data_IF_437526897987
#
_entry.id   IF_437526897987
#
_cell.length_a   1.000
_cell.length_b   1.000
_cell.length_c   1.000
_cell.angle_alpha   90.00
_cell.angle_beta   90.00
_cell.angle_gamma   90.00
#
_symmetry.space_group_name_H-M   'P 1'
#
loop_
_entity.id
_entity.type
_entity.pdbx_description
1 polymer ?
#
# COMPACT_ATOMS: atom_id res chain seq x y z
N UNK A 1 3.55 -7.23 32.95
CA UNK A 1 3.94 -7.04 32.12
C UNK A 1 5.55 -7.04 32.32
N UNK A 2 6.19 -8.29 31.59
CA UNK A 2 7.66 -7.88 31.45
C UNK A 2 8.52 -6.87 31.26
N UNK A 3 9.61 -6.51 31.14
CA UNK A 3 10.40 -5.38 30.88
C UNK A 3 10.61 -5.47 29.68
N UNK A 4 11.00 -6.63 29.02
CA UNK A 4 11.37 -6.74 27.40
C UNK A 4 10.21 -6.75 26.28
N UNK A 5 8.98 -6.34 26.86
CA UNK A 5 7.64 -6.68 26.21
C UNK A 5 7.49 -4.92 25.88
N UNK A 6 7.66 -4.23 26.81
CA UNK A 6 7.63 -3.00 27.13
C UNK A 6 8.82 -2.54 26.15
N UNK A 7 10.11 -2.54 26.07
CA UNK A 7 10.67 -2.16 25.34
C UNK A 7 10.95 -2.28 23.61
N UNK A 8 10.27 -3.61 23.23
CA UNK A 8 9.55 -4.06 22.42
C UNK A 8 8.53 -3.26 21.70
N UNK A 9 7.61 -3.19 22.56
CA UNK A 9 6.42 -1.96 22.29
C UNK A 9 6.48 -0.79 21.94
N UNK A 10 7.68 -0.30 22.59
CA UNK A 10 8.22 1.16 22.61
C UNK A 10 8.86 1.10 21.28
N UNK A 11 9.97 0.50 21.22
CA UNK A 11 10.37 0.16 20.03
C UNK A 11 9.40 0.63 18.54
N UNK A 12 8.55 -0.58 18.94
CA UNK A 12 7.50 -0.82 17.48
C UNK A 12 6.74 0.37 17.14
N UNK A 13 6.60 1.24 18.42
CA UNK A 13 5.85 2.72 18.61
C UNK A 13 6.24 3.69 17.92
N UNK A 14 7.76 3.82 18.24
CA UNK A 14 8.78 4.76 17.63
C UNK A 14 8.61 4.30 16.12
N UNK A 15 8.98 3.08 15.56
CA UNK A 15 8.69 2.64 14.05
C UNK A 15 7.38 3.23 13.37
N UNK A 16 6.60 2.66 14.26
CA UNK A 16 5.22 2.83 13.55
C UNK A 16 5.13 4.71 13.49
N UNK A 17 5.22 4.80 14.44
CA UNK A 17 5.14 7.00 14.42
C UNK A 17 6.51 7.37 13.88
N UNK A 18 6.95 6.84 13.45
CA UNK A 18 8.06 7.63 12.59
C UNK A 18 7.71 7.76 11.30
N UNK A 19 7.15 6.13 10.68
CA UNK A 19 6.40 6.23 9.17
C UNK A 19 5.60 6.94 8.79
N UNK A 20 4.60 7.06 9.84
CA UNK A 20 3.53 8.38 9.48
C UNK A 20 4.33 9.67 9.44
N UNK A 21 5.31 10.25 10.07
CA UNK A 21 5.72 11.24 10.24
C UNK A 21 6.76 11.51 9.14
N UNK A 22 7.10 10.99 8.46
CA UNK A 22 8.29 10.97 7.45
C UNK A 22 6.84 10.57 6.01
N UNK A 23 5.90 9.86 6.07
CA UNK A 23 5.38 9.55 5.04
C UNK A 23 4.32 11.11 4.88
N UNK A 24 3.96 11.87 5.85
CA UNK A 24 3.06 12.83 6.00
C UNK A 24 4.23 14.22 5.64
N UNK A 25 3.45 14.94 4.40
CA UNK A 25 4.31 15.85 4.22
C UNK A 25 4.03 17.00 5.13
N UNK A 26 4.31 17.01 6.38
CA UNK A 26 4.49 18.66 7.31
C UNK A 26 4.90 18.84 8.02
N UNK A 27 5.32 20.13 8.32
CA UNK A 27 5.75 20.98 8.57
C UNK A 27 6.66 20.40 10.33
N UNK A 28 6.17 20.13 11.21
CA UNK A 28 6.30 19.65 12.31
C UNK A 28 6.84 18.27 13.06
N UNK A 29 7.60 17.70 11.99
CA UNK A 29 7.45 16.14 11.85
C UNK A 29 7.68 15.53 13.52
N UNK A 30 8.45 16.02 14.23
CA UNK A 30 8.39 15.94 16.03
C UNK A 30 7.31 15.91 16.56
N UNK A 31 6.35 16.49 16.59
CA UNK A 31 4.94 17.36 17.12
C UNK A 31 4.59 15.82 16.62
N UNK A 32 4.24 15.48 15.13
CA UNK A 32 3.70 14.28 14.89
C UNK A 32 3.79 13.31 15.36
N UNK A 33 5.16 13.05 15.03
CA UNK A 33 5.98 11.90 15.95
C UNK A 33 5.42 11.46 17.14
N UNK A 34 5.55 12.50 18.39
CA UNK A 34 4.91 12.60 19.04
C UNK A 34 3.42 12.26 19.64
N UNK A 35 2.87 12.42 18.43
CA UNK A 35 1.06 12.31 18.55
C UNK A 35 1.06 10.88 18.26
N UNK A 36 1.68 10.48 16.99
CA UNK A 36 0.89 8.65 16.61
C UNK A 36 2.12 7.87 17.91
N UNK A 37 3.01 8.49 18.46
CA UNK A 37 3.60 7.68 19.48
C UNK A 37 2.79 7.36 20.81
N UNK A 38 2.22 8.53 20.98
CA UNK A 38 1.24 8.38 22.09
C UNK A 38 -0.09 7.81 21.64
N UNK A 39 -0.81 7.87 20.65
CA UNK A 39 -1.60 7.69 19.92
C UNK A 39 -1.48 5.69 19.99
N UNK A 40 -0.59 5.12 19.60
CA UNK A 40 0.06 4.02 19.74
C UNK A 40 -0.01 3.29 21.09
N UNK A 41 1.22 3.91 21.88
CA UNK A 41 1.11 3.22 23.51
C UNK A 41 0.15 3.93 24.25
N UNK A 42 -0.71 4.41 24.07
CA UNK A 42 -2.01 4.75 25.16
C UNK A 42 -3.68 4.72 24.42
N UNK A 43 -3.17 4.25 23.58
CA UNK A 43 -5.05 4.16 22.49
C UNK A 43 -4.78 2.42 21.69
N UNK A 44 -4.06 2.50 20.92
CA UNK A 44 -4.50 1.18 20.27
C UNK A 44 -4.23 0.10 20.46
N UNK A 45 -2.94 -0.13 20.75
CA UNK A 45 -2.47 -1.43 22.11
C UNK A 45 -3.36 -1.57 23.11
N UNK A 46 -3.60 -0.40 24.18
CA UNK A 46 -4.46 -0.68 25.15
C UNK A 46 -6.19 -1.65 24.58
N UNK A 47 -6.47 -0.88 23.21
CA UNK A 47 -7.62 -1.09 22.59
C UNK A 47 -7.58 -2.67 21.93
N UNK A 48 -6.83 -2.91 21.41
CA UNK A 48 -6.08 -4.11 20.57
C UNK A 48 -6.38 -5.09 21.69
N UNK A 49 -6.26 -5.01 23.18
CA UNK A 49 -6.13 -6.30 23.84
C UNK A 49 -7.60 -6.34 24.11
N UNK A 50 -9.19 -5.53 24.00
CA UNK A 50 -10.30 -5.58 24.10
C UNK A 50 -10.67 -6.95 23.30
N UNK A 51 -10.03 -6.83 21.55
CA UNK A 51 -10.12 -7.70 21.20
C UNK A 51 -9.84 -9.19 21.12
N UNK A 52 -10.68 -10.15 20.75
CA UNK A 52 -10.24 -11.67 20.85
C UNK A 52 -9.06 -11.86 19.53
N UNK A 53 -8.16 -12.58 19.92
CA UNK A 53 -6.84 -13.23 19.12
C UNK A 53 -7.54 -13.57 17.64
N UNK A 54 -8.73 -14.34 17.50
CA UNK A 54 -9.53 -15.02 16.49
C UNK A 54 -9.87 -13.69 15.59
N UNK A 55 -10.10 -12.65 15.68
CA UNK A 55 -11.07 -11.67 15.55
C UNK A 55 -9.64 -10.62 14.01
N UNK A 56 -8.94 -11.16 13.95
CA UNK A 56 -7.62 -10.95 13.13
C UNK A 56 -8.12 -9.24 11.66
N UNK A 57 -9.28 -9.76 11.43
CA UNK A 57 -9.65 -8.93 10.38
C UNK A 57 -10.29 -7.57 10.56
N UNK A 58 -11.28 -7.90 12.03
CA UNK A 58 -11.84 -6.97 12.64
C UNK A 58 -10.99 -5.88 13.14
N UNK A 59 -9.99 -6.65 13.99
CA UNK A 59 -8.85 -5.69 14.77
C UNK A 59 -8.40 -4.77 13.62
N UNK A 60 -7.91 -5.68 11.94
CA UNK A 60 -7.10 -4.59 11.20
C UNK A 60 -8.13 -3.63 10.52
N UNK A 61 -9.68 -4.23 10.54
CA UNK A 61 -10.47 -2.73 9.85
C UNK A 61 -10.92 -1.94 10.71
N UNK A 62 -10.68 -2.20 12.51
CA UNK A 62 -10.99 -1.09 13.13
C UNK A 62 -9.63 -0.23 13.40
N UNK A 63 -8.50 -0.53 13.30
CA UNK A 63 -7.30 -0.44 13.01
C UNK A 63 -7.43 0.86 12.01
N UNK A 64 -7.27 0.25 10.98
CA UNK A 64 -7.56 1.35 9.69
C UNK A 64 -8.39 2.64 10.01
N UNK A 65 -10.27 2.40 10.16
CA UNK A 65 -10.50 2.86 10.60
C UNK A 65 -10.20 4.38 11.39
N UNK A 66 -9.78 3.45 12.54
CA UNK A 66 -9.78 4.48 13.94
C UNK A 66 -8.20 5.49 13.20
N UNK A 67 -7.37 4.90 12.96
CA UNK A 67 -6.26 5.54 12.70
C UNK A 67 -6.26 6.78 11.40
N UNK A 68 -7.54 6.25 10.10
CA UNK A 68 -7.79 7.54 9.27
C UNK A 68 -8.46 8.37 10.01
N UNK A 69 -9.62 8.18 10.91
CA UNK A 69 -9.99 8.93 11.83
C UNK A 69 -9.77 9.85 12.77
N UNK A 70 -8.33 9.24 13.71
CA UNK A 70 -7.74 10.07 14.27
C UNK A 70 -6.41 11.17 13.28
N UNK A 71 -6.32 10.99 12.23
CA UNK A 71 -5.47 11.48 11.66
C UNK A 71 -6.16 12.80 10.71
N UNK A 72 -7.55 12.57 10.63
CA UNK A 72 -8.53 13.47 10.27
C UNK A 72 -8.62 14.61 10.97
N UNK A 73 -8.64 13.78 12.52
CA UNK A 73 -9.22 14.95 13.46
C UNK A 73 -7.59 15.96 13.30
N UNK A 74 -6.59 15.81 13.53
CA UNK A 74 -5.72 16.15 14.00
C UNK A 74 -5.22 17.00 12.91
N UNK A 75 -4.90 16.10 11.26
CA UNK A 75 -4.20 16.55 10.30
C UNK A 75 -5.86 17.23 9.38
N UNK A 76 -6.32 18.58 9.39
CA UNK A 76 -7.13 18.83 8.79
C UNK A 76 -6.98 19.34 7.24
N UNK A 77 -5.81 19.25 7.43
CA UNK A 77 -4.93 20.70 6.43
C UNK A 77 -4.35 19.18 5.43
N UNK A 78 -4.27 18.12 5.74
CA UNK A 78 -3.87 16.71 4.65
C UNK A 78 -5.28 16.44 3.88
N UNK A 79 -5.24 16.29 2.70
CA UNK A 79 -6.07 15.66 1.85
C UNK A 79 -6.65 14.54 1.84
N UNK A 80 -7.87 13.93 2.10
CA UNK A 80 -8.21 12.74 2.26
C UNK A 80 -7.54 11.53 1.62
N UNK A 81 -7.36 11.31 0.02
CA UNK A 81 -6.40 10.59 -0.57
C UNK A 81 -5.46 10.13 0.36
N UNK A 82 -4.26 11.19 0.99
CA UNK A 82 -3.07 10.78 1.58
C UNK A 82 -3.40 10.28 2.65
N UNK A 83 -4.33 10.93 3.24
CA UNK A 83 -4.27 9.75 4.95
C UNK A 83 -4.89 8.74 4.68
N UNK A 84 -5.71 8.36 3.76
CA UNK A 84 -6.30 6.99 3.11
C UNK A 84 -5.01 6.00 3.14
N UNK A 85 -4.08 6.18 1.98
CA UNK A 85 -2.94 5.82 1.29
C UNK A 85 -1.89 5.55 2.69
N UNK A 86 -2.02 6.76 3.33
CA UNK A 86 -0.50 6.49 4.39
C UNK A 86 -1.21 5.41 5.58
N UNK A 87 -2.48 5.19 5.56
CA UNK A 87 -3.25 4.16 6.59
C UNK A 87 -3.17 3.13 6.08
N UNK A 88 -3.59 3.02 5.08
CA UNK A 88 -3.59 1.78 4.04
C UNK A 88 -1.98 0.85 3.82
N UNK A 89 -0.91 1.83 3.56
CA UNK A 89 0.26 1.17 3.34
C UNK A 89 0.29 1.46 4.25
N UNK A 90 0.72 2.01 5.69
CA UNK A 90 0.94 1.25 7.37
C UNK A 90 0.70 -0.31 7.22
N UNK A 91 -0.88 -0.46 7.13
CA UNK A 91 -1.66 -1.84 7.49
C UNK A 91 -1.37 -3.51 6.49
N UNK A 92 -0.83 -2.56 5.34
CA UNK A 92 -0.25 -3.65 4.61
C UNK A 92 1.34 -3.78 5.16
N UNK A 93 1.78 -2.95 5.33
CA UNK A 93 3.37 -2.64 6.19
C UNK A 93 2.92 -4.07 7.29
N UNK A 94 2.29 -3.80 7.95
CA UNK A 94 1.98 -5.02 9.16
C UNK A 94 1.99 -5.98 8.80
N UNK A 95 1.24 -6.05 8.03
CA UNK A 95 0.68 -7.42 7.28
C UNK A 95 1.72 -8.51 6.79
N UNK A 96 2.44 -7.14 6.20
CA UNK A 96 3.56 -8.35 5.20
C UNK A 96 4.97 -7.75 6.66
N UNK A 97 5.33 -7.51 7.22
CA UNK A 97 5.96 -8.07 8.14
C UNK A 97 6.01 -8.99 8.63
N UNK A 98 4.56 -9.58 9.10
CA UNK A 98 4.13 -10.41 10.04
C UNK A 98 4.17 -11.63 9.31
N UNK A 99 3.88 -11.81 8.22
CA UNK A 99 3.62 -12.69 7.50
C UNK A 99 5.34 -13.26 6.85
N UNK A 100 6.07 -12.35 6.40
CA UNK A 100 7.49 -12.37 6.22
C UNK A 100 8.14 -13.07 7.37
N UNK A 101 7.64 -12.30 8.48
CA UNK A 101 8.67 -12.62 9.96
C UNK A 101 8.14 -14.33 10.19
N UNK A 102 6.88 -14.49 10.26
CA UNK A 102 6.51 -15.40 10.38
C UNK A 102 7.14 -17.10 9.38
N UNK A 103 6.99 -16.34 8.59
CA UNK A 103 7.73 -17.42 7.32
C UNK A 103 9.04 -17.91 7.24
N UNK A 104 9.91 -16.83 7.67
CA UNK A 104 11.10 -16.81 7.63
C UNK A 104 11.77 -17.77 8.98
N UNK A 105 10.83 -17.77 10.06
CA UNK A 105 10.90 -18.42 11.65
C UNK A 105 10.61 -19.74 11.82
N UNK A 106 9.50 -20.01 10.36
CA UNK A 106 8.74 -21.60 10.29
C UNK A 106 10.14 -22.32 9.81
N UNK A 107 10.23 -21.66 8.51
CA UNK A 107 11.58 -22.36 7.40
C UNK A 107 12.89 -22.54 7.96
N UNK A 108 13.07 -21.37 9.16
CA UNK A 108 14.94 -21.72 9.83
C UNK A 108 14.33 -22.37 11.24
N UNK A 109 13.76 -21.83 11.70
CA UNK A 109 13.57 -22.46 13.44
C UNK A 109 12.54 -23.81 13.69
N UNK A 110 11.63 -24.16 12.42
CA UNK A 110 10.38 -24.57 12.40
C UNK A 110 9.76 -24.50 13.76
N UNK A 111 9.74 -23.14 14.22
CA UNK A 111 8.64 -22.59 15.04
C UNK A 111 8.30 -21.52 14.31
N UNK A 112 6.75 -21.27 15.72
CA UNK A 112 6.21 -20.43 15.40
C UNK A 112 5.85 -19.59 16.58
N UNK A 113 5.66 -18.16 16.92
CA UNK A 113 5.22 -17.45 17.83
C UNK A 113 4.26 -17.73 18.18
N UNK A 114 3.45 -18.07 19.22
CA UNK A 114 2.17 -18.31 19.94
C UNK A 114 1.86 -16.71 19.93
N UNK A 115 0.91 -16.17 19.87
CA UNK A 115 0.32 -15.31 19.66
C UNK A 115 -0.24 -15.06 21.44
N UNK A 116 -1.09 -16.14 21.76
CA UNK A 116 -1.05 -16.29 22.96
C UNK A 116 -0.54 -16.75 24.45
N UNK A 117 0.91 -17.03 23.78
CA UNK A 117 1.81 -17.05 25.28
C UNK A 117 3.04 -16.39 24.58
N UNK A 118 3.61 -15.46 25.53
CA UNK A 118 4.97 -14.72 25.87
C UNK A 118 5.36 -15.57 26.40
N UNK A 119 6.63 -16.51 26.14
CA UNK A 119 7.40 -17.25 27.24
C UNK A 119 8.85 -16.13 26.64
N UNK A 120 9.55 -16.27 27.86
CA UNK A 120 10.67 -15.55 27.70
C UNK A 120 11.59 -15.88 26.85
N UNK A 121 11.90 -17.69 26.07
CA UNK A 121 12.00 -17.88 24.90
C UNK A 121 11.61 -17.72 23.68
N UNK A 122 10.94 -16.75 23.52
CA UNK A 122 10.40 -16.05 22.12
C UNK A 122 11.05 -15.01 22.33
N UNK A 123 11.68 -14.05 23.28
CA UNK A 123 12.15 -13.13 22.94
C UNK A 123 12.48 -12.42 21.74
N UNK A 124 13.59 -13.59 21.22
CA UNK A 124 14.23 -13.14 20.03
C UNK A 124 13.34 -12.98 18.89
N UNK A 125 12.25 -13.91 18.77
CA UNK A 125 11.17 -13.43 17.63
C UNK A 125 10.63 -12.36 17.66
N UNK A 126 10.67 -11.70 18.59
CA UNK A 126 9.42 -10.27 18.67
C UNK A 126 10.55 -9.07 18.24
N UNK A 127 12.00 -9.47 18.63
CA UNK A 127 12.47 -8.53 18.07
C UNK A 127 12.99 -8.65 17.17
N UNK A 128 13.14 -9.68 16.32
CA UNK A 128 13.48 -10.06 14.97
C UNK A 128 12.20 -9.32 13.99
N UNK A 129 10.85 -9.84 14.29
CA UNK A 129 9.91 -8.83 13.73
C UNK A 129 9.45 -7.76 13.50
N UNK A 130 10.39 -7.02 14.95
CA UNK A 130 10.79 -5.33 14.99
C UNK A 130 11.12 -4.99 14.09
N UNK A 131 12.48 -5.76 14.03
CA UNK A 131 13.48 -5.57 12.64
C UNK A 131 12.82 -5.39 11.41
N UNK A 132 12.48 -6.70 11.18
CA UNK A 132 11.67 -6.55 9.99
C UNK A 132 10.59 -5.78 9.31
N UNK A 133 9.77 -5.32 10.40
CA UNK A 133 8.83 -4.29 10.42
C UNK A 133 9.25 -2.90 10.21
N UNK A 134 10.91 -2.62 10.47
CA UNK A 134 11.34 -1.36 10.26
C UNK A 134 12.05 -1.32 8.83
N UNK A 135 12.32 -2.87 8.44
CA UNK A 135 12.82 -2.49 7.25
C UNK A 135 12.06 -2.54 5.71
N UNK A 136 10.79 -2.96 6.32
CA UNK A 136 9.48 -3.39 5.59
C UNK A 136 8.82 -1.72 5.51
N UNK A 137 8.44 -0.78 6.09
CA UNK A 137 8.01 0.34 6.08
C UNK A 137 9.41 1.46 5.51
N UNK A 138 10.70 1.22 5.94
CA UNK A 138 11.80 1.75 5.29
C UNK A 138 11.32 1.43 3.56
N UNK A 139 11.34 0.41 2.93
CA UNK A 139 11.15 0.30 1.53
C UNK A 139 9.77 0.92 0.74
N UNK A 140 8.77 0.88 1.93
CA UNK A 140 7.40 1.12 1.54
C UNK A 140 7.25 3.13 1.50
N UNK A 141 8.58 3.43 2.38
CA UNK A 141 8.78 4.94 2.36
C UNK A 141 9.11 5.30 1.35
N UNK A 142 10.34 4.29 0.56
CA UNK A 142 11.17 4.76 -0.71
C UNK A 142 10.34 4.62 -2.09
N UNK A 143 9.51 3.32 -1.72
CA UNK A 143 8.81 3.30 -3.30
C UNK A 143 6.93 3.71 -3.14
N UNK A 144 6.96 3.84 -2.28
CA UNK A 144 5.69 4.95 -1.94
C UNK A 144 5.42 6.19 -1.67
N UNK A 145 6.15 7.48 -2.66
CA UNK A 145 6.06 8.47 -1.76
C UNK A 145 4.76 9.41 -1.36
N UNK A 146 4.31 10.01 -0.91
CA UNK A 146 3.44 10.70 -0.39
C UNK A 146 2.19 12.04 -1.87
N UNK A 147 3.36 11.85 -2.86
CA UNK A 147 3.06 12.59 -3.83
C UNK A 147 2.10 11.62 -4.71
N UNK A 148 2.27 10.23 -4.66
CA UNK A 148 1.53 9.46 -5.70
C UNK A 148 0.05 9.68 -5.47
N UNK A 149 -0.81 9.56 -3.89
CA UNK A 149 -1.39 10.21 -3.45
C UNK A 149 -2.72 11.11 -4.11
N UNK A 150 -1.76 12.05 -4.56
CA UNK A 150 -2.89 13.20 -5.42
C UNK A 150 -3.16 13.03 -6.87
N UNK A 151 -2.57 12.02 -7.87
CA UNK A 151 -3.09 11.33 -8.73
C UNK A 151 -4.67 10.74 -8.68
N UNK A 152 -5.97 11.07 -9.09
CA UNK A 152 -7.47 10.58 -8.37
C UNK A 152 -7.00 9.17 -9.38
N UNK A 153 -6.80 9.31 -10.62
CA UNK A 153 -7.03 7.56 -11.50
C UNK A 153 -6.12 6.73 -10.68
N UNK A 154 -4.96 6.74 -10.79
CA UNK A 154 -3.48 6.46 -10.16
C UNK A 154 -3.96 6.15 -9.03
N UNK A 155 -4.18 6.40 -8.28
CA UNK A 155 -4.58 6.39 -6.51
C UNK A 155 -5.49 5.18 -6.15
N UNK A 156 -7.07 5.15 -6.84
CA UNK A 156 -7.44 4.24 -6.69
C UNK A 156 -7.09 2.93 -7.40
N UNK A 157 -6.32 2.69 -8.21
CA UNK A 157 -5.70 1.68 -8.62
C UNK A 157 -4.79 0.90 -7.91
N UNK A 158 -3.81 1.61 -7.62
CA UNK A 158 -2.48 1.86 -6.56
C UNK A 158 -3.35 0.87 -4.86
N UNK A 159 -4.18 1.65 -4.47
CA UNK A 159 -5.02 0.98 -3.40
C UNK A 159 -5.31 -0.02 -3.38
N UNK A 160 -6.23 -0.21 -4.29
CA UNK A 160 -7.03 -1.57 -4.89
C UNK A 160 -6.04 -2.93 -4.77
N UNK A 161 -4.64 -2.33 -5.74
CA UNK A 161 -3.32 -3.63 -5.79
C UNK A 161 -3.03 -3.71 -4.72
N UNK A 162 -2.74 -2.58 -3.52
CA UNK A 162 -2.26 -3.08 -2.89
C UNK A 162 -3.14 -4.02 -1.54
N UNK A 163 -4.43 -2.98 -1.17
CA UNK A 163 -5.51 -4.21 -0.65
C UNK A 163 -5.35 -5.68 -0.87
N UNK A 164 -5.49 -5.66 -2.29
CA UNK A 164 -5.45 -7.10 -2.99
C UNK A 164 -4.28 -8.04 -2.63
N UNK A 165 -3.22 -7.45 -2.67
CA UNK A 165 -1.75 -8.00 -2.28
C UNK A 165 -1.97 -8.40 -0.92
N UNK A 166 -2.07 -7.25 -0.22
CA UNK A 166 -2.00 -7.56 1.41
C UNK A 166 -3.12 -8.18 2.11
N UNK A 167 -4.47 -9.02 1.15
CA UNK A 167 -5.07 -9.63 1.53
C UNK A 167 -4.76 -11.30 1.28
N UNK A 168 -4.34 -10.98 0.02
CA UNK A 168 -3.59 -12.43 -0.63
C UNK A 168 -2.48 -13.56 0.09
N UNK A 169 -1.69 -12.44 0.66
CA UNK A 169 -0.28 -12.71 1.54
C UNK A 169 -1.33 -13.08 2.86
N UNK A 170 -1.95 -12.18 3.55
CA UNK A 170 -3.02 -12.74 4.76
C UNK A 170 -3.30 -14.04 4.64
N UNK A 171 -4.49 -14.29 3.17
CA UNK A 171 -5.17 -15.65 3.14
C UNK A 171 -3.96 -16.82 3.04
N UNK A 172 -3.28 -16.81 2.87
CA UNK A 172 -2.00 -17.29 2.26
C UNK A 172 -1.13 -17.98 3.36
N UNK A 173 -0.44 -16.70 4.29
CA UNK A 173 0.23 -17.28 5.49
C UNK A 173 -0.91 -18.47 6.71
N UNK A 174 -2.60 -17.95 6.64
CA UNK A 174 -3.25 -19.09 7.49
C UNK A 174 -3.67 -20.41 6.79
N UNK A 175 -3.32 -20.72 5.56
CA UNK A 175 -3.15 -21.61 4.67
C UNK A 175 -1.95 -22.74 5.44
N UNK A 176 -0.48 -21.98 5.39
CA UNK A 176 0.41 -22.21 5.71
C UNK A 176 0.80 -22.77 7.60
N UNK A 177 -0.10 -21.72 8.39
CA UNK A 177 -0.07 -22.32 9.75
C UNK A 177 -1.21 -23.51 10.11
N UNK A 178 -0.20 -24.72 10.49
CA UNK A 178 -1.55 -25.74 10.86
C UNK A 178 -2.20 -26.08 11.66
N UNK A 179 -1.97 -24.73 12.97
CA UNK A 179 -2.74 -24.71 14.36
C UNK A 179 -4.36 -24.30 14.52
N UNK A 180 -4.51 -23.67 13.18
CA UNK A 180 -5.72 -21.98 13.40
C UNK A 180 -6.96 -23.30 12.59
N UNK A 181 -7.75 -23.99 12.80
CA UNK A 181 -8.65 -24.45 11.91
C UNK A 181 -9.90 -23.47 12.40
N UNK A 182 -9.73 -22.77 13.54
CA UNK A 182 -10.89 -22.00 13.88
C UNK A 182 -11.44 -20.77 12.74
N UNK A 183 -9.95 -20.31 12.05
CA UNK A 183 -10.17 -19.39 11.55
C UNK A 183 -10.86 -19.85 10.12
N UNK A 184 -11.00 -21.13 9.11
CA UNK A 184 -11.38 -21.46 8.26
C UNK A 184 -12.71 -21.80 8.69
N UNK A 185 -13.16 -21.87 9.38
CA UNK A 185 -14.69 -22.32 9.68
C UNK A 185 -15.38 -20.87 9.81
N UNK A 186 -14.69 -19.81 10.19
CA UNK A 186 -15.38 -18.53 10.56
C UNK A 186 -15.52 -17.32 9.85
N UNK A 187 -14.19 -17.22 9.19
CA UNK A 187 -13.88 -15.95 8.54
C UNK A 187 -13.39 -16.55 7.22
N UNK A 188 -13.22 -17.64 6.58
CA UNK A 188 -13.18 -17.55 5.37
C UNK A 188 -13.85 -17.47 4.27
N UNK A 189 -15.43 -17.81 4.53
CA UNK A 189 -16.10 -17.42 3.20
C UNK A 189 -15.99 -15.65 2.96
N UNK A 190 -16.21 -15.12 4.16
CA UNK A 190 -15.90 -13.64 4.13
C UNK A 190 -14.54 -13.04 3.69
N UNK A 191 -13.56 -13.81 3.82
CA UNK A 191 -12.28 -13.41 3.10
C UNK A 191 -12.05 -13.59 1.80
N UNK A 192 -12.34 -14.90 1.27
CA UNK A 192 -12.88 -15.20 0.14
C UNK A 192 -13.93 -14.29 -0.69
N UNK A 193 -14.89 -13.95 -0.31
CA UNK A 193 -15.77 -12.78 -0.71
C UNK A 193 -14.75 -11.50 -0.87
N UNK A 194 -14.17 -11.42 0.23
CA UNK A 194 -13.01 -9.78 -0.24
C UNK A 194 -12.15 -9.86 -1.22
N UNK A 195 -11.58 -11.10 -0.79
CA UNK A 195 -10.38 -11.24 -2.16
C UNK A 195 -11.18 -11.52 -3.30
N UNK A 196 -12.34 -11.95 -3.88
CA UNK A 196 -12.54 -11.91 -5.29
C UNK A 196 -13.45 -10.56 -5.25
N UNK A 197 -13.82 -9.79 -4.59
CA UNK A 197 -14.14 -8.12 -4.81
C UNK A 197 -12.48 -7.43 -5.48
N UNK A 198 -11.62 -7.41 -4.52
CA UNK A 198 -10.26 -7.35 -5.10
C UNK A 198 -9.65 -7.53 -6.09
N UNK A 199 -9.78 -8.70 -6.37
CA UNK A 199 -9.66 -9.35 -7.50
C UNK A 199 -10.13 -8.73 -8.51
N UNK A 200 -11.68 -8.24 -8.63
CA UNK A 200 -12.41 -7.80 -9.55
C UNK A 200 -12.17 -6.24 -9.32
N UNK A 201 -11.66 -5.74 -8.54
CA UNK A 201 -11.64 -3.99 -8.76
C UNK A 201 -9.84 -4.23 -9.26
N UNK A 202 -8.78 -4.81 -8.97
CA UNK A 202 -7.62 -5.03 -9.71
C UNK A 202 -7.56 -5.14 -10.76
N UNK A 203 -8.65 -6.18 -11.58
CA UNK A 203 -8.93 -6.74 -13.00
C UNK A 203 -9.41 -4.96 -14.18
N UNK A 204 -10.14 -4.85 -13.15
CA UNK A 204 -10.67 -3.41 -13.96
C UNK A 204 -9.75 -2.28 -13.48
N UNK A 205 -9.15 -2.54 -12.63
CA UNK A 205 -8.03 -1.31 -12.35
C UNK A 205 -7.01 -1.81 -13.40
N UNK A 206 -5.85 -2.55 -14.08
CA UNK A 206 -4.99 -2.94 -14.55
C UNK A 206 -5.76 -2.91 -15.95
N UNK A 207 -6.97 -3.00 -16.34
CA UNK A 207 -7.33 -3.04 -17.96
C UNK A 207 -7.76 -1.36 -18.04
N UNK A 208 -7.67 -0.42 -17.12
CA UNK A 208 -7.50 0.66 -16.95
C UNK A 208 -5.90 1.36 -17.01
N UNK A 209 -5.23 0.94 -16.53
CA UNK A 209 -3.73 1.11 -16.46
C UNK A 209 -3.39 0.54 -18.35
N UNK A 210 -3.09 -0.74 -18.53
CA UNK A 210 -3.06 -1.08 -19.86
C UNK A 210 -3.47 -0.01 -20.97
N UNK A 211 -5.11 0.13 -20.76
CA UNK A 211 -5.87 1.32 -22.04
C UNK A 211 -4.47 2.54 -21.84
N UNK A 212 -4.07 3.19 -20.84
CA UNK A 212 -3.39 4.53 -20.64
C UNK A 212 -2.27 4.30 -21.28
N UNK A 213 -1.43 3.20 -20.35
CA UNK A 213 0.12 2.57 -20.88
C UNK A 213 0.06 2.62 -22.55
N UNK A 214 -1.01 1.88 -22.87
CA UNK A 214 -1.00 1.66 -24.49
C UNK A 214 -1.01 3.20 -25.22
N UNK A 215 -2.08 3.97 -24.70
CA UNK A 215 -2.06 5.47 -25.41
C UNK A 215 -1.00 6.11 -25.18
N UNK A 216 -0.02 6.12 -24.18
CA UNK A 216 0.87 6.63 -23.55
C UNK A 216 2.22 5.96 -24.62
N UNK A 217 2.43 5.09 -25.05
CA UNK A 217 2.66 4.24 -26.04
C UNK A 217 2.46 4.60 -27.32
N UNK A 218 1.69 4.90 -27.56
CA UNK A 218 1.18 5.61 -28.95
C UNK A 218 1.79 6.96 -29.40
N UNK A 219 1.23 7.59 -28.53
CA UNK A 219 2.03 8.83 -28.44
C UNK A 219 3.26 9.60 -28.34
N UNK A 220 4.15 8.80 -27.67
CA UNK A 220 5.93 9.12 -27.77
C UNK A 220 6.24 7.95 -28.88
N UNK A 221 5.53 6.89 -29.56
CA UNK A 221 5.53 6.26 -30.94
C UNK A 221 5.50 7.45 -31.79
N UNK A 222 4.44 8.17 -31.79
CA UNK A 222 3.83 9.11 -32.69
C UNK A 222 4.81 10.20 -32.94
N UNK A 223 5.15 10.83 -31.84
CA UNK A 223 6.05 11.80 -31.33
C UNK A 223 7.70 11.79 -32.34
N UNK A 224 8.13 10.30 -31.62
CA UNK A 224 9.18 9.72 -32.41
C UNK A 224 9.22 10.15 -33.93
N UNK A 225 8.13 9.48 -34.70
CA UNK A 225 8.07 9.40 -35.82
C UNK A 225 7.58 10.84 -36.43
N UNK A 226 7.26 11.94 -35.66
CA UNK A 226 7.15 13.19 -36.09
C UNK A 226 8.78 13.75 -36.00
N UNK A 227 9.20 13.78 -35.25
CA UNK A 227 10.47 14.19 -35.32
C UNK A 227 11.55 13.42 -36.21
N UNK A 228 11.32 12.72 -36.80
CA UNK A 228 12.26 11.90 -37.94
C UNK A 228 11.91 12.58 -39.06
N UNK A 229 10.39 12.82 -39.40
CA UNK A 229 9.86 13.00 -40.92
C UNK A 229 10.40 14.81 -40.90
N UNK A 230 10.49 15.40 -39.48
CA UNK A 230 10.54 17.01 -39.28
C UNK A 230 12.04 16.88 -39.50
N UNK A 231 13.30 16.15 -39.29
CA UNK A 231 14.59 16.02 -38.92
C UNK A 231 14.95 15.96 -40.76
N UNK A 232 14.24 14.97 -41.41
CA UNK A 232 14.45 14.47 -42.84
C UNK A 232 13.94 15.69 -44.10
N UNK A 233 12.99 16.73 -43.45
CA UNK A 233 12.47 17.62 -44.07
C UNK A 233 13.16 18.70 -44.17
N UNK A 234 14.05 19.09 -42.81
CA UNK A 234 15.03 20.44 -42.74
C UNK A 234 16.20 19.94 -43.89
N UNK A 235 15.89 18.79 -43.87
CA UNK A 235 17.21 18.11 -45.08
C UNK A 235 16.83 18.19 -46.93
N UNK A 236 15.08 18.01 -46.96
CA UNK A 236 15.14 18.38 -48.37
C UNK A 236 13.32 18.48 -47.92
N UNK A 237 13.48 20.12 -48.98
CA UNK A 237 12.34 20.55 -49.28
C UNK A 237 11.15 19.37 -50.25
N UNK A 238 10.87 18.81 -49.65
CA UNK A 238 9.77 17.61 -49.93
C UNK A 238 7.73 18.31 -49.83
N UNK A 239 7.21 17.58 -50.46
CA UNK A 239 5.74 18.38 -50.66
C UNK A 239 4.94 18.77 -49.59
N UNK A 240 4.34 19.77 -49.78
CA UNK A 240 3.29 20.56 -48.28
C UNK A 240 1.79 19.68 -48.91
N UNK A 241 1.40 18.87 -49.37
CA UNK A 241 0.82 17.75 -49.30
C UNK A 241 0.77 16.29 -48.18
N UNK A 242 2.22 16.17 -48.54
CA UNK A 242 2.60 15.40 -47.24
C UNK A 242 2.49 15.65 -45.68
N UNK A 243 2.40 17.53 -45.89
CA UNK A 243 2.61 18.03 -43.98
C UNK A 243 1.05 18.00 -43.87
N UNK A 244 -0.06 18.51 -44.95
CA UNK A 244 -1.56 18.50 -44.77
C UNK A 244 -1.82 16.88 -44.22
N UNK A 245 -1.20 15.57 -44.54
CA UNK A 245 -1.88 14.71 -44.45
C UNK A 245 -1.07 14.50 -42.94
N UNK A 246 -0.17 14.64 -42.67
CA UNK A 246 0.52 14.53 -41.35
C UNK A 246 -0.48 14.74 -40.35
N UNK A 247 -0.97 16.62 -40.27
CA UNK A 247 -1.04 17.29 -39.55
C UNK A 247 -2.73 16.87 -39.16
N UNK A 248 -3.54 16.30 -40.38
CA UNK A 248 -4.58 16.02 -40.21
C UNK A 248 -5.05 14.87 -39.45
N UNK A 249 -4.08 13.63 -39.61
CA UNK A 249 -4.34 12.38 -39.05
C UNK A 249 -3.79 12.87 -37.13
N UNK A 250 -2.85 13.28 -37.07
CA UNK A 250 -2.56 13.97 -35.48
C UNK A 250 -3.93 14.26 -35.51
N UNK A 251 -4.56 15.69 -36.12
CA UNK A 251 -5.91 16.32 -35.33
C UNK A 251 -6.91 15.45 -35.07
N UNK A 252 -6.88 14.44 -36.16
CA UNK A 252 -8.18 13.19 -35.92
C UNK A 252 -7.95 12.19 -34.80
N UNK A 253 -6.33 12.18 -34.76
CA UNK A 253 -6.17 11.23 -33.09
C UNK A 253 -6.43 11.82 -32.35
N UNK A 254 -6.09 13.18 -31.95
CA UNK A 254 -5.93 13.83 -30.64
C UNK A 254 -8.07 14.21 -30.43
N UNK A 255 -8.83 14.40 -31.44
CA UNK A 255 -9.88 14.60 -31.54
C UNK A 255 -10.35 13.38 -30.83
N UNK A 256 -10.14 11.91 -32.18
CA UNK A 256 -10.43 10.90 -31.30
C UNK A 256 -10.31 10.32 -29.44
N UNK A 257 -8.62 11.49 -28.75
CA UNK A 257 -8.62 10.66 -27.62
C UNK A 257 -9.35 11.39 -26.62
N UNK A 258 -9.51 12.90 -27.33
CA UNK A 258 -10.44 13.87 -25.89
C UNK A 258 -11.67 13.23 -25.82
N UNK A 259 -11.79 12.44 -26.85
CA UNK A 259 -13.39 12.63 -26.32
C UNK A 259 -13.95 11.11 -25.61
N UNK A 260 -12.54 10.23 -25.78
CA UNK A 260 -12.43 9.22 -24.64
C UNK A 260 -12.00 9.70 -23.21
N UNK A 261 -11.69 10.71 -23.26
CA UNK A 261 -11.25 11.60 -21.63
C UNK A 261 -12.22 12.20 -21.22
N UNK A 262 -13.45 12.29 -21.58
CA UNK A 262 -14.54 13.03 -21.25
C UNK A 262 -15.77 12.12 -20.96
#
# INVERSE_FOLDING_TARGET
>A
MELGFLIILVYQSIVQSAFFSFYYPLEHKVRNFLFYMGLFILMIYPLDTLFPVTWVLQKNIFNVVFLGVMTRIVFRSLKTPTIIMGTVLYEIGLVLSEITTLFILYVVFKDSPDPGRFNADHTHMYIFGSLMLTIVYSILLQVFPSRIALKKKEFVYLISLLLNIGFTALCGAFIVVPKEHVFFSRSYGIAITILIGFNILTLLSLQQFIRHERARRSFEALEATYQNELANYTVSHQDDLAWRRLRHDLLNFWEATKEEES
#
